data_IF_866080448339
#
_entry.id   IF_866080448339
#
_cell.length_a   1.000
_cell.length_b   1.000
_cell.length_c   1.000
_cell.angle_alpha   90.00
_cell.angle_beta   90.00
_cell.angle_gamma   90.00
#
_symmetry.space_group_name_H-M   'P 1'
#
loop_
_entity.id
_entity.type
_entity.pdbx_description
1 polymer ?
#
# COMPACT_ATOMS: atom_id res chain seq x y z
N UNK A 1 -6.75 -24.97 29.24
CA UNK A 1 -6.24 -23.73 29.46
C UNK A 1 -7.16 -22.58 28.48
N UNK A 2 -8.42 -22.11 29.37
CA UNK A 2 -9.46 -21.15 29.05
C UNK A 2 -9.21 -20.12 29.41
N UNK A 3 -7.98 -18.84 28.94
CA UNK A 3 -7.73 -17.30 28.87
C UNK A 3 -8.78 -16.74 28.45
N UNK A 4 -9.54 -16.29 29.18
CA UNK A 4 -11.43 -15.58 29.12
C UNK A 4 -10.52 -14.40 28.44
N UNK A 5 -10.52 -14.13 27.26
CA UNK A 5 -10.25 -12.77 26.68
C UNK A 5 -11.30 -11.69 26.94
N UNK A 6 -11.44 -11.42 27.84
CA UNK A 6 -12.36 -10.14 28.44
C UNK A 6 -11.84 -8.55 27.72
N UNK A 7 -11.12 -8.81 26.73
CA UNK A 7 -10.74 -7.61 26.66
C UNK A 7 -11.71 -6.90 24.88
N UNK A 8 -12.99 -7.23 24.73
CA UNK A 8 -13.49 -6.31 23.98
C UNK A 8 -13.81 -4.95 23.38
N UNK A 9 -13.57 -4.52 24.91
CA UNK A 9 -13.33 -3.22 25.03
C UNK A 9 -12.28 -2.39 24.31
N UNK A 10 -10.75 -3.22 24.15
CA UNK A 10 -9.58 -2.46 23.38
C UNK A 10 -9.97 -2.98 22.27
N UNK A 11 -11.05 -4.03 21.65
CA UNK A 11 -10.85 -3.96 19.87
C UNK A 11 -11.92 -2.51 19.51
N UNK A 12 -13.20 -2.49 20.84
CA UNK A 12 -13.63 -1.24 20.14
C UNK A 12 -13.39 -0.49 19.93
N UNK A 13 -12.37 -0.09 21.11
CA UNK A 13 -11.85 1.34 20.98
C UNK A 13 -10.82 1.61 19.62
N UNK A 14 -9.51 0.16 19.73
CA UNK A 14 -9.04 0.46 18.47
C UNK A 14 -9.70 0.39 16.65
N UNK A 15 -10.77 -0.11 16.70
CA UNK A 15 -11.60 -0.04 15.92
C UNK A 15 -12.32 1.65 15.58
N UNK A 16 -12.86 2.19 16.08
CA UNK A 16 -13.01 3.66 17.13
C UNK A 16 -11.73 4.40 16.26
N UNK A 17 -11.16 4.28 17.09
CA UNK A 17 -9.67 4.81 16.60
C UNK A 17 -9.44 5.06 14.75
N UNK A 18 -9.57 3.69 14.66
CA UNK A 18 -9.13 3.02 13.28
C UNK A 18 -10.17 3.60 11.80
N UNK A 19 -11.46 4.15 12.98
CA UNK A 19 -12.50 4.51 11.73
C UNK A 19 -12.14 6.07 11.60
N UNK A 20 -12.38 6.52 12.50
CA UNK A 20 -11.76 8.02 12.83
C UNK A 20 -10.54 8.53 12.04
N UNK A 21 -9.58 7.42 12.10
CA UNK A 21 -8.33 7.82 11.67
C UNK A 21 -8.94 7.77 10.24
N UNK A 22 -9.52 6.69 8.90
CA UNK A 22 -9.68 6.72 7.78
C UNK A 22 -10.34 7.74 7.18
N UNK A 23 -11.81 8.50 8.57
CA UNK A 23 -12.37 9.72 7.80
C UNK A 23 -11.68 10.81 7.59
N UNK A 24 -10.85 10.66 8.92
CA UNK A 24 -9.99 12.14 8.72
C UNK A 24 -9.22 12.47 7.55
N UNK A 25 -8.43 11.27 6.92
CA UNK A 25 -7.64 10.85 5.76
C UNK A 25 -8.46 11.47 4.75
N UNK A 26 -10.07 11.08 4.89
CA UNK A 26 -10.53 11.65 3.76
C UNK A 26 -11.14 12.92 3.57
N UNK A 27 -11.17 13.42 4.80
CA UNK A 27 -11.48 14.94 5.18
C UNK A 27 -9.86 15.99 4.39
N UNK A 28 -8.92 15.23 4.37
CA UNK A 28 -8.20 16.61 4.31
C UNK A 28 -6.89 15.46 2.53
N UNK A 29 -7.40 15.47 1.78
CA UNK A 29 -6.99 14.76 0.73
C UNK A 29 -5.68 14.82 0.60
N UNK A 30 -5.67 16.24 0.16
CA UNK A 30 -3.84 16.76 -0.04
C UNK A 30 -2.67 16.49 1.10
N UNK A 31 -3.47 16.99 2.36
CA UNK A 31 -2.50 16.89 3.55
C UNK A 31 -2.22 15.07 3.79
N UNK A 32 -3.51 14.05 3.40
CA UNK A 32 -3.37 12.76 3.20
C UNK A 32 -2.20 12.28 2.56
N UNK A 33 -2.06 12.86 1.29
CA UNK A 33 -1.18 12.61 0.13
C UNK A 33 0.39 12.96 0.38
N UNK A 34 0.51 14.06 0.93
CA UNK A 34 2.04 14.85 1.29
C UNK A 34 2.53 13.94 2.75
N UNK A 35 1.71 13.50 3.58
CA UNK A 35 1.60 12.96 4.66
C UNK A 35 2.43 10.93 4.15
N UNK A 36 1.45 10.72 2.89
CA UNK A 36 1.65 9.03 2.70
C UNK A 36 3.26 9.48 1.90
N UNK A 37 3.50 10.45 1.08
CA UNK A 37 4.59 10.83 0.31
C UNK A 37 5.86 11.09 1.63
N UNK A 38 5.90 11.85 2.53
CA UNK A 38 6.99 11.42 3.08
C UNK A 38 6.82 10.11 4.43
N UNK A 39 5.72 9.52 4.71
CA UNK A 39 6.59 8.50 5.20
C UNK A 39 6.65 6.99 4.12
N UNK A 40 6.60 7.27 2.43
CA UNK A 40 6.98 5.99 1.79
C UNK A 40 8.78 7.16 1.74
N UNK A 41 9.15 8.56 1.60
CA UNK A 41 10.41 9.17 1.91
C UNK A 41 11.15 8.22 2.94
N UNK A 42 10.66 8.18 4.24
CA UNK A 42 11.26 7.41 5.04
C UNK A 42 11.26 5.69 5.24
N UNK A 43 10.21 5.37 4.40
CA UNK A 43 10.59 3.71 4.09
C UNK A 43 11.54 3.69 3.38
N UNK A 44 11.57 3.95 2.66
CA UNK A 44 13.00 4.24 1.11
C UNK A 44 14.09 4.50 1.29
N UNK A 45 14.12 5.90 2.75
CA UNK A 45 15.49 5.94 3.47
C UNK A 45 15.98 4.92 3.90
N UNK A 46 15.15 4.54 5.16
CA UNK A 46 15.47 3.43 5.98
C UNK A 46 15.26 1.78 5.28
N UNK A 47 14.91 2.12 4.09
CA UNK A 47 15.61 0.56 3.49
C UNK A 47 17.04 0.76 2.76
N UNK A 48 17.01 1.93 1.97
CA UNK A 48 18.32 2.34 1.54
C UNK A 48 19.60 2.05 2.77
N UNK A 49 19.29 2.57 3.61
CA UNK A 49 20.41 2.35 4.84
C UNK A 49 20.44 0.64 5.28
N UNK A 50 19.32 0.46 5.86
CA UNK A 50 19.83 -1.43 5.64
C UNK A 50 20.18 -2.14 4.71
N UNK A 51 20.27 -1.95 3.57
CA UNK A 51 20.68 -2.70 2.77
C UNK A 51 21.86 -2.31 2.43
N UNK A 52 22.40 -0.95 2.66
CA UNK A 52 24.00 -0.64 2.77
C UNK A 52 24.72 -1.76 3.89
N UNK A 53 24.23 -1.60 5.06
CA UNK A 53 24.51 -2.01 6.27
C UNK A 53 24.58 -3.64 5.80
N UNK A 54 23.48 -4.13 5.34
CA UNK A 54 23.38 -5.77 5.22
C UNK A 54 24.96 -6.01 3.98
N UNK A 55 24.81 -4.88 2.75
CA UNK A 55 26.12 -5.35 2.22
C UNK A 55 27.38 -5.09 2.77
N UNK A 56 27.29 -4.38 3.35
CA UNK A 56 29.28 -4.24 4.39
C UNK A 56 29.40 -5.61 5.57
N UNK A 57 27.90 -6.07 5.99
CA UNK A 57 28.02 -7.38 6.45
C UNK A 57 28.23 -8.32 5.90
N UNK A 58 27.64 -8.41 4.62
CA UNK A 58 27.82 -9.58 4.34
C UNK A 58 29.00 -9.80 2.44
N UNK A 59 29.56 -8.55 3.13
CA UNK A 59 30.30 -8.42 1.51
C UNK A 59 31.70 -9.53 1.23
N UNK A 60 31.77 -10.75 2.59
CA UNK A 60 32.63 -11.70 2.10
C UNK A 60 31.88 -12.95 2.00
N UNK A 61 30.90 -13.24 2.10
CA UNK A 61 29.76 -14.18 1.73
C UNK A 61 29.49 -14.07 0.87
N UNK A 62 29.11 -13.47 0.22
CA UNK A 62 27.93 -12.70 -1.32
C UNK A 62 28.66 -12.49 -2.06
N UNK A 63 28.88 -12.91 -3.39
CA UNK A 63 29.30 -12.24 -4.55
C UNK A 63 28.42 -10.91 -5.05
N UNK A 64 27.51 -11.10 -4.36
CA UNK A 64 26.33 -10.08 -4.95
C UNK A 64 26.17 -8.72 -4.11
N UNK A 65 27.08 -8.83 -3.06
CA UNK A 65 27.00 -7.85 -1.84
C UNK A 65 27.34 -6.08 -2.60
N UNK A 66 27.86 -5.76 -3.98
CA UNK A 66 28.13 -4.53 -4.23
C UNK A 66 26.84 -4.56 -5.13
N UNK A 67 25.72 -5.59 -5.25
CA UNK A 67 24.00 -4.87 -5.79
C UNK A 67 23.36 -4.16 -4.52
N UNK A 68 23.31 -4.75 -3.46
CA UNK A 68 22.89 -4.37 -2.44
C UNK A 68 23.51 -3.06 -1.82
N UNK A 69 24.58 -2.82 -1.98
CA UNK A 69 25.52 -1.07 -1.51
C UNK A 69 24.97 -0.66 -2.74
N UNK A 70 25.02 -0.98 -4.09
CA UNK A 70 24.63 -0.04 -5.36
C UNK A 70 23.23 0.58 -5.10
N UNK A 71 22.47 -0.64 -4.45
CA UNK A 71 21.07 -0.40 -3.94
C UNK A 71 20.68 0.69 -3.40
N UNK A 72 20.96 0.06 -2.02
CA UNK A 72 20.91 0.99 -1.14
C UNK A 72 21.31 2.49 -0.78
N UNK A 73 22.59 3.06 -1.81
CA UNK A 73 23.04 4.25 -2.20
C UNK A 73 22.10 5.01 -2.80
N UNK A 74 21.28 3.92 -3.62
CA UNK A 74 20.41 4.64 -4.51
C UNK A 74 19.59 4.99 -3.84
N UNK A 75 18.72 4.17 -2.63
CA UNK A 75 17.48 4.39 -2.25
C UNK A 75 17.67 5.45 -0.98
N UNK A 76 18.65 5.49 -0.25
CA UNK A 76 19.32 7.00 0.48
C UNK A 76 18.95 8.24 -0.09
N UNK A 77 19.74 8.26 -1.67
CA UNK A 77 19.52 9.28 -1.89
C UNK A 77 18.21 10.09 -2.65
N UNK A 78 17.61 8.45 -3.03
CA UNK A 78 15.76 8.80 -3.75
C UNK A 78 15.14 9.26 -2.21
N UNK A 79 15.71 8.52 -1.02
CA UNK A 79 14.88 8.64 0.37
C UNK A 79 14.66 9.98 0.44
N UNK A 80 16.10 10.81 0.55
CA UNK A 80 16.42 11.95 1.23
C UNK A 80 15.61 13.26 0.22
N UNK A 81 15.86 12.90 -1.27
CA UNK A 81 15.01 13.84 -2.07
C UNK A 81 13.33 13.88 -2.01
N UNK A 82 13.07 12.81 -1.25
CA UNK A 82 11.20 12.18 -0.74
C UNK A 82 11.26 12.80 0.23
N UNK A 83 12.13 13.19 0.97
CA UNK A 83 11.86 13.97 2.22
C UNK A 83 12.06 15.54 2.56
N UNK A 84 12.97 16.03 1.39
CA UNK A 84 13.35 17.05 1.46
C UNK A 84 12.22 18.07 0.72
N UNK A 85 11.68 17.61 -0.74
CA UNK A 85 10.67 18.13 -1.92
C UNK A 85 9.69 17.18 -2.12
N UNK A 86 8.98 17.07 -0.84
CA UNK A 86 7.38 16.32 -1.21
C UNK A 86 6.73 16.67 -2.04
N UNK A 87 6.77 17.77 -2.89
CA UNK A 87 6.32 18.07 -4.44
C UNK A 87 6.64 17.42 -5.28
N UNK A 88 7.39 17.17 -5.67
CA UNK A 88 8.07 16.60 -6.82
C UNK A 88 7.96 15.15 -6.57
N UNK A 89 8.47 15.10 -5.15
CA UNK A 89 8.04 13.50 -4.80
C UNK A 89 6.72 12.44 -5.14
N UNK A 90 5.86 13.88 -4.92
CA UNK A 90 4.55 13.67 -5.01
C UNK A 90 3.83 13.00 -6.88
N UNK A 91 4.67 13.93 -7.30
CA UNK A 91 4.47 13.64 -8.79
C UNK A 91 5.08 12.34 -9.45
N UNK A 92 6.53 11.80 -9.25
CA UNK A 92 6.81 11.12 -8.78
C UNK A 92 6.31 9.53 -8.59
N UNK A 93 5.21 10.02 -7.51
CA UNK A 93 4.90 8.70 -6.95
C UNK A 93 3.44 8.62 -7.66
N UNK A 94 2.84 9.29 -8.20
CA UNK A 94 1.46 9.00 -8.75
C UNK A 94 2.10 8.33 -10.55
N UNK A 95 3.50 8.96 -10.98
CA UNK A 95 3.89 8.70 -12.20
C UNK A 95 4.55 6.98 -11.68
N UNK A 96 5.17 6.73 -10.85
CA UNK A 96 5.12 5.06 -10.43
C UNK A 96 4.38 4.54 -10.14
N UNK A 97 3.14 4.91 -9.83
CA UNK A 97 2.08 4.21 -9.13
C UNK A 97 1.20 3.73 -10.85
N UNK A 98 1.08 4.66 -11.89
CA UNK A 98 0.43 4.48 -12.65
C UNK A 98 1.06 3.48 -13.81
N UNK A 99 2.32 3.45 -13.82
CA UNK A 99 3.26 2.14 -14.21
C UNK A 99 2.96 1.15 -13.55
N UNK A 100 3.00 0.82 -12.32
CA UNK A 100 2.89 -0.47 -11.56
C UNK A 100 1.51 -0.94 -11.90
N UNK A 101 0.47 -0.04 -11.76
CA UNK A 101 -0.80 -0.40 -12.40
C UNK A 101 -1.13 -1.34 -13.66
N UNK A 102 -0.02 -0.49 -14.98
CA UNK A 102 0.06 -1.72 -16.00
C UNK A 102 0.40 -2.47 -16.05
N UNK A 103 1.68 -2.93 -15.17
CA UNK A 103 1.91 -3.95 -15.09
C UNK A 103 0.88 -4.92 -14.56
N UNK A 104 0.64 -4.30 -13.46
CA UNK A 104 -0.48 -4.77 -12.50
C UNK A 104 -1.78 -5.32 -13.75
N UNK A 105 -2.56 -4.45 -14.68
CA UNK A 105 -3.69 -5.04 -15.65
C UNK A 105 -3.15 -6.01 -17.00
N UNK A 106 -1.70 -5.86 -17.16
CA UNK A 106 -0.79 -6.44 -17.88
C UNK A 106 -0.87 -8.13 -17.26
N UNK A 107 -0.85 -8.53 -16.24
CA UNK A 107 -0.35 -9.74 -15.06
C UNK A 107 -2.04 -10.21 -14.91
N UNK A 108 -2.80 -9.20 -14.29
CA UNK A 108 -4.49 -9.69 -14.55
C UNK A 108 -4.85 -10.22 -15.69
N UNK A 109 -4.56 -9.62 -17.43
CA UNK A 109 -5.15 -9.97 -18.33
C UNK A 109 -4.70 -11.15 -18.97
N UNK A 110 -3.41 -11.19 -18.85
CA UNK A 110 -2.97 -12.76 -18.43
C UNK A 110 -3.40 -13.66 -17.88
N UNK A 111 -3.74 -13.37 -16.55
CA UNK A 111 -3.97 -14.56 -15.58
C UNK A 111 -5.55 -14.93 -15.62
N UNK A 112 -6.36 -13.95 -16.80
CA UNK A 112 -7.35 -14.41 -17.27
C UNK A 112 -7.33 -15.41 -18.15
N UNK A 113 -6.54 -15.22 -19.30
CA UNK A 113 -6.46 -16.38 -20.42
C UNK A 113 -6.02 -17.18 -19.73
N UNK A 114 -5.09 -17.35 -18.66
CA UNK A 114 -4.92 -18.93 -18.20
C UNK A 114 -5.90 -19.58 -17.06
N UNK A 115 -6.94 -18.74 -16.74
CA UNK A 115 -8.23 -19.04 -16.11
C UNK A 115 -8.95 -19.60 -17.25
N UNK A 116 -9.17 -18.78 -18.32
CA UNK A 116 -9.89 -19.58 -19.51
C UNK A 116 -9.55 -20.90 -19.97
N UNK A 117 -8.30 -21.09 -19.84
CA UNK A 117 -7.43 -22.19 -20.52
C UNK A 117 -8.16 -23.49 -19.70
N UNK A 118 -7.73 -23.72 -18.16
CA UNK A 118 -8.24 -23.88 -17.43
C UNK A 118 -9.48 -24.36 -16.89
N UNK A 119 -10.71 -23.82 -17.32
CA UNK A 119 -12.02 -23.50 -17.40
C UNK A 119 -12.95 -23.10 -16.51
N UNK A 120 -12.14 -22.39 -15.73
CA UNK A 120 -12.49 -21.28 -14.53
C UNK A 120 -13.33 -20.44 -14.98
N UNK A 121 -14.99 -20.68 -14.36
CA UNK A 121 -15.83 -19.59 -14.73
C UNK A 121 -15.73 -17.90 -14.63
N UNK A 122 -14.63 -17.78 -13.85
CA UNK A 122 -14.44 -16.26 -13.35
C UNK A 122 -13.10 -15.80 -14.34
N UNK A 123 -12.89 -16.35 -15.31
CA UNK A 123 -12.17 -15.77 -15.78
C UNK A 123 -12.70 -14.57 -16.64
N UNK A 124 -13.87 -14.39 -17.43
CA UNK A 124 -14.72 -13.27 -17.64
C UNK A 124 -14.43 -12.33 -16.96
N UNK A 125 -14.19 -12.12 -15.54
CA UNK A 125 -14.39 -11.18 -14.68
C UNK A 125 -13.25 -10.67 -14.62
N UNK A 126 -11.86 -11.88 -14.13
CA UNK A 126 -10.28 -11.17 -14.06
C UNK A 126 -10.10 -10.52 -15.36
N UNK A 127 -11.00 -10.97 -16.68
CA UNK A 127 -10.57 -9.90 -17.90
C UNK A 127 -10.72 -8.46 -18.21
N UNK A 128 -12.47 -8.86 -17.74
CA UNK A 128 -12.50 -6.85 -17.22
C UNK A 128 -11.91 -6.22 -15.79
N UNK A 129 -11.76 -6.86 -15.03
CA UNK A 129 -10.80 -6.36 -14.09
C UNK A 129 -9.24 -5.83 -14.63
N UNK A 130 -9.38 -6.27 -15.14
CA UNK A 130 -7.44 -5.99 -16.09
C UNK A 130 -8.04 -5.28 -17.03
N UNK A 131 -8.74 -5.00 -17.83
CA UNK A 131 -9.12 -3.92 -18.76
C UNK A 131 -9.22 -2.87 -17.67
N UNK A 132 -10.22 -2.87 -16.57
CA UNK A 132 -10.51 -1.39 -15.97
C UNK A 132 -9.21 -1.20 -15.28
N UNK A 133 -8.50 -1.92 -14.76
CA UNK A 133 -7.34 -1.34 -13.97
C UNK A 133 -6.79 -0.58 -15.20
N UNK A 134 -6.34 -1.06 -16.47
CA UNK A 134 -5.85 -0.89 -17.59
C UNK A 134 -6.03 0.76 -17.84
N UNK A 135 -7.06 1.19 -18.12
CA UNK A 135 -8.37 2.20 -18.21
C UNK A 135 -7.78 2.87 -16.80
N UNK A 136 -7.73 2.66 -16.03
CA UNK A 136 -7.41 3.56 -14.65
C UNK A 136 -6.50 3.82 -14.33
N UNK A 137 -5.40 3.05 -14.64
CA UNK A 137 -3.73 3.80 -14.94
C UNK A 137 -3.47 4.25 -15.81
N UNK A 138 -4.08 4.51 -16.98
CA UNK A 138 -3.98 5.69 -17.87
C UNK A 138 -4.60 6.81 -17.16
N UNK A 139 -5.91 6.67 -17.03
CA UNK A 139 -6.39 8.17 -16.30
C UNK A 139 -5.67 8.50 -15.00
N UNK A 140 -5.06 7.84 -14.28
CA UNK A 140 -3.67 8.11 -13.31
C UNK A 140 -3.19 8.85 -14.05
N UNK A 141 -2.12 8.60 -14.86
CA UNK A 141 -1.36 9.05 -15.37
C UNK A 141 -1.16 10.45 -16.25
N UNK A 142 -2.46 10.68 -16.69
CA UNK A 142 -3.00 11.70 -17.42
C UNK A 142 -3.90 12.59 -16.37
N UNK A 143 -4.25 12.69 -15.18
CA UNK A 143 -4.79 13.33 -14.44
C UNK A 143 -4.10 13.19 -13.24
N UNK A 144 -2.88 14.12 -12.65
CA UNK A 144 -2.52 13.86 -11.38
C UNK A 144 -3.07 14.40 -10.12
N UNK A 145 -4.63 15.13 -10.08
CA UNK A 145 -5.82 15.32 -9.78
C UNK A 145 -6.29 14.23 -8.94
N UNK A 146 -6.60 13.70 -10.15
CA UNK A 146 -7.62 12.45 -9.87
C UNK A 146 -6.68 11.04 -9.28
N UNK A 147 -5.08 11.26 -9.54
CA UNK A 147 -4.44 10.65 -9.47
C UNK A 147 -4.25 10.15 -7.26
N UNK A 148 -3.80 11.45 -7.21
CA UNK A 148 -4.04 12.10 -5.75
C UNK A 148 -5.29 11.72 -4.88
N UNK A 149 -6.38 11.54 -5.84
CA UNK A 149 -7.86 11.18 -4.96
C UNK A 149 -7.75 9.62 -4.68
N UNK A 150 -7.48 8.73 -5.57
CA UNK A 150 -7.12 7.28 -5.99
C UNK A 150 -6.08 6.86 -4.98
N UNK A 151 -5.31 7.07 -4.69
CA UNK A 151 -4.39 6.98 -3.29
C UNK A 151 -4.80 7.38 -2.24
N UNK A 152 -5.10 8.48 -2.30
CA UNK A 152 -5.65 8.80 -0.88
C UNK A 152 -6.89 7.73 -0.29
N UNK A 153 -7.61 7.71 -1.22
CA UNK A 153 -9.24 6.86 -1.30
C UNK A 153 -8.96 5.22 -1.06
N UNK A 154 -7.59 4.76 -1.78
CA UNK A 154 -7.33 3.41 -1.85
C UNK A 154 -6.51 3.32 -0.49
N UNK A 155 -6.10 3.87 0.10
CA UNK A 155 -5.67 4.04 1.90
C UNK A 155 -6.81 4.11 2.30
N UNK A 156 -7.43 4.93 2.80
CA UNK A 156 -8.49 5.32 3.22
C UNK A 156 -9.25 4.34 4.07
N UNK A 157 -10.32 3.72 2.69
CA UNK A 157 -11.37 3.28 2.55
C UNK A 157 -11.10 1.73 3.40
N UNK A 158 -9.35 0.82 3.13
CA UNK A 158 -9.78 -0.16 3.55
C UNK A 158 -9.25 -0.03 5.37
N UNK A 159 -8.77 1.27 5.76
CA UNK A 159 -8.82 1.44 7.03
C UNK A 159 -9.95 1.51 7.87
N UNK A 160 -11.03 2.53 7.28
CA UNK A 160 -12.21 2.50 7.44
C UNK A 160 -12.95 0.93 7.62
N UNK A 161 -12.95 0.50 6.65
CA UNK A 161 -13.76 -1.04 6.56
C UNK A 161 -13.11 -1.92 7.68
N UNK A 162 -11.46 -1.95 7.72
CA UNK A 162 -11.52 -2.67 8.64
C UNK A 162 -11.71 -1.75 9.97
N UNK A 163 -11.67 -0.59 10.72
CA UNK A 163 -12.11 -0.42 11.90
C UNK A 163 -13.78 -1.03 11.95
N UNK A 164 -14.65 -0.52 10.90
CA UNK A 164 -15.67 -1.37 11.57
C UNK A 164 -15.89 -2.30 11.53
N UNK A 165 -15.28 -3.16 10.94
CA UNK A 165 -14.84 -4.72 11.25
C UNK A 165 -14.72 -5.40 12.72
N UNK A 166 -13.56 -4.28 13.01
CA UNK A 166 -13.05 -4.75 14.48
C UNK A 166 -13.90 -4.20 15.51
N UNK A 167 -14.78 -3.23 15.16
CA UNK A 167 -15.66 -2.63 16.21
C UNK A 167 -17.01 -3.50 16.18
N UNK A 168 -17.39 -4.76 15.14
CA UNK A 168 -18.05 -5.84 14.97
C UNK A 168 -17.99 -6.69 15.56
N UNK A 169 -15.95 -7.32 15.64
CA UNK A 169 -15.62 -7.91 16.03
C UNK A 169 -15.98 -8.10 17.76
N UNK A 170 -15.30 -6.80 18.19
CA UNK A 170 -15.20 -6.07 19.33
C UNK A 170 -16.81 -6.97 20.44
N UNK A 171 -17.83 -6.21 19.81
CA UNK A 171 -19.11 -6.94 20.06
C UNK A 171 -19.28 -8.12 19.93
N UNK A 172 -19.21 -8.52 19.14
CA UNK A 172 -19.46 -10.31 19.13
C UNK A 172 -18.76 -11.11 20.24
N UNK A 173 -17.29 -10.55 20.26
CA UNK A 173 -16.67 -11.16 22.02
C UNK A 173 -17.33 -10.73 23.41
N UNK A 174 -17.80 -9.75 22.77
CA UNK A 174 -18.63 -8.98 24.17
C UNK A 174 -20.14 -9.99 24.57
N UNK A 175 -20.73 -10.74 23.64
CA UNK A 175 -21.76 -11.39 23.02
C UNK A 175 -20.82 -13.08 23.53
N UNK A 176 -20.33 -13.35 23.04
CA UNK A 176 -19.49 -14.81 23.69
C UNK A 176 -19.08 -14.70 25.29
N UNK A 177 -18.60 -13.29 25.59
CA UNK A 177 -17.91 -13.90 26.68
C UNK A 177 -18.92 -13.57 27.81
N UNK A 178 -20.35 -12.67 27.08
CA UNK A 178 -21.52 -12.78 28.59
C UNK A 178 -22.09 -14.02 28.67
#
# INVERSE_FOLDING_TARGET
MKSKINQWWILVIMGLLLTATGVFLMTQPVGTFLGLTIMFGWLIFSVGGLNIVFAIQNKSYFKDWIWYLLLGIIEMVIGVVLLFQPDLSASSLIIFTGMWMIFTAIARINGAVVLKKLGNPYWGAYLILGILTFLFSILIIINPIFAMFAIVYSVAIPILLAGVTIIYFGFQLKKLNA
#
